data_IF_036393030591
#
_entry.id   IF_036393030591
#
_cell.length_a   1.000
_cell.length_b   1.000
_cell.length_c   1.000
_cell.angle_alpha   90.00
_cell.angle_beta   90.00
_cell.angle_gamma   90.00
#
_symmetry.space_group_name_H-M   'P 1'
#
loop_
_entity.id
_entity.type
_entity.pdbx_description
1 polymer ?
#
# COMPACT_ATOMS: atom_id res chain seq x y z
N UNK A 1 -12.59 20.86 7.54
CA UNK A 1 -13.08 19.14 8.07
C UNK A 1 -12.17 18.28 8.55
N UNK A 2 -12.35 18.05 9.13
CA UNK A 2 -11.69 16.70 10.15
C UNK A 2 -12.73 15.25 10.15
N UNK A 3 -12.24 13.99 9.73
CA UNK A 3 -13.43 13.49 10.50
C UNK A 3 -11.92 11.74 10.31
N UNK A 4 -12.43 11.06 11.61
CA UNK A 4 -11.86 9.84 11.86
C UNK A 4 -12.54 8.82 11.24
N UNK A 5 -12.27 7.75 10.22
CA UNK A 5 -13.03 6.96 10.00
C UNK A 5 -12.27 5.48 10.45
N UNK A 6 -13.54 4.76 10.42
CA UNK A 6 -13.21 3.26 10.75
C UNK A 6 -13.55 2.29 10.17
N UNK A 7 -14.72 2.58 9.04
CA UNK A 7 -15.51 2.21 8.38
C UNK A 7 -16.18 3.15 7.07
N UNK A 8 -16.21 1.75 5.85
CA UNK A 8 -16.29 2.73 4.80
C UNK A 8 -15.95 3.65 4.01
N UNK A 9 -14.27 3.70 4.41
CA UNK A 9 -13.25 4.60 3.94
C UNK A 9 -13.36 4.87 2.54
N UNK A 10 -13.48 4.19 1.68
CA UNK A 10 -13.16 4.11 -0.04
C UNK A 10 -14.58 5.09 -0.53
N UNK A 11 -16.05 4.32 0.41
CA UNK A 11 -17.07 5.20 0.13
C UNK A 11 -17.03 6.62 0.77
N UNK A 12 -16.81 6.96 1.92
CA UNK A 12 -16.43 8.31 2.10
C UNK A 12 -14.93 9.17 0.98
N UNK A 13 -13.92 8.72 1.06
CA UNK A 13 -13.17 8.87 -0.32
C UNK A 13 -13.88 9.25 -1.82
N UNK A 14 -14.39 8.39 -2.45
CA UNK A 14 -15.47 8.31 -3.56
C UNK A 14 -16.36 9.56 -3.07
N UNK A 15 -16.81 9.78 -1.85
CA UNK A 15 -17.87 10.99 -1.90
C UNK A 15 -17.25 12.26 -2.02
N UNK A 16 -16.16 12.33 -1.95
CA UNK A 16 -15.27 13.98 -1.72
C UNK A 16 -13.99 13.48 -3.22
N UNK A 17 -14.18 12.95 -3.91
CA UNK A 17 -13.49 12.79 -4.87
C UNK A 17 -13.77 13.74 -6.18
N UNK A 18 -12.54 14.62 -6.57
CA UNK A 18 -13.22 15.71 -7.53
C UNK A 18 -11.53 16.04 -8.32
N UNK A 19 -12.31 15.98 -9.73
CA UNK A 19 -11.41 16.15 -10.39
C UNK A 19 -10.24 14.87 -10.60
N UNK A 20 -8.93 15.47 -11.16
CA UNK A 20 -7.94 14.45 -10.72
C UNK A 20 -7.14 14.00 -9.20
N UNK A 21 -7.40 12.83 -9.60
CA UNK A 21 -7.44 12.21 -7.98
C UNK A 21 -6.10 11.15 -8.09
N UNK A 22 -5.01 11.43 -7.49
CA UNK A 22 -3.79 10.89 -6.71
C UNK A 22 -4.07 9.95 -5.42
N UNK A 23 -3.48 8.75 -6.16
CA UNK A 23 -3.66 7.49 -4.83
C UNK A 23 -2.49 7.24 -4.77
N UNK A 24 -2.08 6.61 -3.00
CA UNK A 24 -0.62 5.63 -2.93
C UNK A 24 -1.16 5.29 -2.49
N UNK A 25 -1.00 3.33 -2.69
CA UNK A 25 -1.33 2.45 -1.97
C UNK A 25 -0.67 1.58 -2.20
N UNK A 26 0.13 0.73 -1.11
CA UNK A 26 1.62 -0.15 -0.97
C UNK A 26 0.57 -1.39 -2.10
N UNK A 27 -0.77 -1.97 -1.48
CA UNK A 27 -1.01 -2.83 -2.62
C UNK A 27 -2.35 -2.65 -3.00
N UNK A 28 -2.70 -3.44 -4.07
CA UNK A 28 -3.69 -2.96 -5.37
C UNK A 28 -3.94 -4.46 -5.76
N UNK A 29 -5.50 -4.42 -5.18
CA UNK A 29 -6.29 -5.82 -5.83
C UNK A 29 -7.68 -5.89 -6.23
N UNK A 30 -8.46 -4.48 -5.68
CA UNK A 30 -9.54 -3.71 -6.27
C UNK A 30 -9.27 -2.04 -6.85
N UNK A 31 -10.65 -1.40 -7.53
CA UNK A 31 -10.42 -0.40 -7.62
C UNK A 31 -12.02 0.34 -7.00
N UNK A 32 -12.10 0.48 -5.71
CA UNK A 32 -13.27 0.95 -5.01
C UNK A 32 -13.34 2.79 -5.52
N UNK A 33 -12.40 3.21 -5.84
CA UNK A 33 -12.51 4.74 -6.32
C UNK A 33 -13.13 5.16 -7.87
N UNK A 34 -12.98 3.95 -8.54
CA UNK A 34 -13.15 4.08 -9.94
C UNK A 34 -12.50 4.91 -10.74
N UNK A 35 -10.85 4.85 -10.57
CA UNK A 35 -10.52 5.60 -11.64
C UNK A 35 -10.32 5.61 -12.72
N UNK A 36 -10.14 6.61 -13.57
CA UNK A 36 -10.09 6.77 -14.88
C UNK A 36 -9.16 8.05 -15.14
N UNK A 37 -9.08 8.48 -16.71
CA UNK A 37 -8.43 9.22 -17.39
C UNK A 37 -7.75 10.64 -16.77
N UNK A 38 -6.58 10.68 -16.09
CA UNK A 38 -6.33 11.77 -15.35
C UNK A 38 -5.65 11.62 -14.17
N UNK A 39 -6.45 10.38 -13.44
CA UNK A 39 -5.89 9.79 -12.17
C UNK A 39 -4.48 9.25 -12.11
N UNK A 40 -3.55 8.98 -11.14
CA UNK A 40 -2.45 8.32 -10.82
C UNK A 40 -2.53 7.64 -9.86
N UNK A 41 -2.15 6.54 -9.88
CA UNK A 41 -1.78 5.41 -9.00
C UNK A 41 -0.44 5.33 -8.83
N UNK A 42 0.50 5.38 -7.17
CA UNK A 42 1.61 4.86 -7.31
C UNK A 42 1.36 3.72 -6.30
N UNK A 43 1.47 2.71 -6.54
CA UNK A 43 1.64 0.95 -5.87
C UNK A 43 3.12 0.36 -6.13
N UNK A 44 3.30 -0.60 -5.02
CA UNK A 44 4.44 -1.37 -5.14
C UNK A 44 3.72 -2.45 -6.22
N UNK A 45 4.65 -2.52 -7.50
CA UNK A 45 4.07 -3.71 -8.59
C UNK A 45 5.52 -4.33 -8.52
N UNK A 46 6.14 -4.67 -7.62
CA UNK A 46 7.78 -5.08 -8.08
C UNK A 46 7.20 -6.61 -8.18
N UNK A 47 8.28 -6.86 -8.63
CA UNK A 47 7.71 -8.98 -8.99
C UNK A 47 7.78 -9.62 -7.44
N UNK A 48 8.33 -9.41 -6.12
CA UNK A 48 7.51 -10.35 -5.42
C UNK A 48 6.22 -10.14 -4.61
N UNK A 49 6.06 -8.69 -4.89
CA UNK A 49 4.70 -8.34 -4.68
C UNK A 49 3.32 -8.83 -5.17
N UNK A 50 4.08 -8.91 -6.92
CA UNK A 50 3.14 -9.91 -8.10
C UNK A 50 2.78 -10.61 -7.78
N UNK A 51 4.25 -11.77 -7.49
CA UNK A 51 4.20 -12.84 -6.67
C UNK A 51 3.57 -13.34 -5.78
N UNK A 52 3.31 -12.67 -4.89
CA UNK A 52 2.85 -13.10 -3.48
C UNK A 52 0.98 -12.81 -3.88
N UNK A 53 0.45 -12.49 -4.92
CA UNK A 53 -0.84 -11.87 -5.60
C UNK A 53 -1.44 -10.90 -4.54
N UNK A 54 -0.27 -9.68 -3.93
CA UNK A 54 -1.09 -8.87 -3.11
C UNK A 54 -1.33 -7.65 -3.63
N UNK A 55 -0.24 -7.41 -4.39
CA UNK A 55 -1.12 -6.75 -6.19
C UNK A 55 -1.15 -7.31 -6.99
N UNK A 56 -2.56 -6.81 -8.20
CA UNK A 56 -2.85 -7.98 -8.88
C UNK A 56 -2.58 -7.18 -10.03
N UNK A 57 -1.85 -7.84 -11.01
CA UNK A 57 -1.96 -7.20 -12.16
C UNK A 57 -2.91 -7.23 -13.38
N UNK A 58 -3.88 -7.87 -13.19
CA UNK A 58 -5.35 -7.83 -14.09
C UNK A 58 -5.98 -6.56 -13.28
N UNK A 59 -5.86 -5.94 -12.18
CA UNK A 59 -6.36 -4.67 -11.71
C UNK A 59 -5.50 -3.60 -12.40
N UNK A 60 -4.08 -3.48 -12.27
CA UNK A 60 -2.95 -2.81 -12.61
C UNK A 60 -3.63 -2.13 -14.11
N UNK A 61 -3.28 -3.50 -14.73
CA UNK A 61 -4.40 -3.28 -16.83
C UNK A 61 -5.37 -2.92 -17.37
N UNK A 62 -5.80 -3.52 -16.14
CA UNK A 62 -7.48 -2.66 -16.49
C UNK A 62 -7.62 -0.88 -15.81
N UNK A 63 -7.16 -0.70 -14.91
CA UNK A 63 -6.76 0.75 -14.83
C UNK A 63 -6.29 1.84 -15.82
N UNK A 64 -4.70 0.88 -16.45
CA UNK A 64 -4.75 1.49 -17.26
C UNK A 64 -5.09 1.45 -18.65
N UNK A 65 -5.67 0.63 -18.80
CA UNK A 65 -6.96 0.80 -20.05
C UNK A 65 -7.94 2.23 -19.99
N UNK A 66 -8.32 2.21 -18.65
CA UNK A 66 -8.88 3.75 -18.72
C UNK A 66 -8.39 4.70 -18.24
N UNK A 67 -6.87 4.91 -18.65
CA UNK A 67 -5.94 5.64 -19.06
C UNK A 67 -5.82 6.41 -17.30
N UNK A 68 -5.69 5.65 -16.39
CA UNK A 68 -4.92 5.79 -15.56
C UNK A 68 -3.54 5.95 -15.37
N UNK A 69 -2.65 7.00 -14.97
CA UNK A 69 -1.25 6.74 -14.72
C UNK A 69 -0.96 6.34 -13.74
N UNK A 70 -0.04 5.36 -13.97
CA UNK A 70 0.70 4.16 -12.76
C UNK A 70 1.73 3.97 -12.64
N UNK A 71 2.08 4.07 -11.64
CA UNK A 71 4.02 4.07 -10.93
C UNK A 71 4.43 3.44 -10.15
N UNK A 72 4.95 2.18 -10.52
CA UNK A 72 5.43 1.48 -9.68
C UNK A 72 6.51 2.09 -8.72
N UNK A 73 6.31 1.81 -7.30
CA UNK A 73 7.74 2.40 -6.31
C UNK A 73 8.00 1.11 -5.19
N UNK A 74 8.45 0.62 -5.51
CA UNK A 74 9.12 -0.71 -4.66
C UNK A 74 9.58 -0.05 -2.75
N UNK A 75 8.94 -1.17 -2.59
CA UNK A 75 8.71 -1.13 -0.75
C UNK A 75 8.06 0.20 -0.60
N UNK A 76 6.80 0.44 -1.19
CA UNK A 76 5.73 1.67 -1.25
C UNK A 76 5.46 0.81 0.11
N UNK A 77 4.80 1.86 1.40
CA UNK A 77 3.85 1.16 2.27
C UNK A 77 2.71 2.16 2.73
N UNK A 78 2.59 3.71 1.82
CA UNK A 78 1.60 4.40 2.29
C UNK A 78 0.45 4.40 1.54
N UNK A 79 -0.37 4.42 2.24
CA UNK A 79 -1.94 4.66 1.73
C UNK A 79 -2.65 5.97 2.22
N UNK A 80 -2.29 6.94 0.86
CA UNK A 80 -3.39 8.55 0.75
C UNK A 80 -3.95 8.33 -0.21
N UNK A 81 -4.74 9.24 -0.54
CA UNK A 81 -5.88 9.96 -1.74
C UNK A 81 -5.71 11.47 -1.16
N UNK A 82 -5.16 11.75 -2.22
CA UNK A 82 -5.38 13.30 -2.16
C UNK A 82 -6.37 13.70 -4.03
N UNK A 83 -7.57 13.99 -3.42
CA UNK A 83 -8.51 14.42 -4.62
C UNK A 83 -8.82 16.24 -4.02
N UNK A 84 -9.35 17.15 -5.25
CA UNK A 84 -10.00 18.32 -4.83
C UNK A 84 -8.66 19.20 -3.73
N UNK A 85 -9.72 19.29 -2.61
CA UNK A 85 -9.03 20.06 -1.20
C UNK A 85 -9.25 19.09 -0.51
N UNK A 86 -9.12 17.50 -0.52
CA UNK A 86 -8.95 16.64 0.45
C UNK A 86 -8.10 16.20 0.57
N UNK A 87 -7.85 15.19 1.71
CA UNK A 87 -6.79 14.27 2.06
C UNK A 87 -7.17 13.12 2.60
N UNK A 88 -7.02 11.92 2.08
CA UNK A 88 -7.38 10.45 3.01
C UNK A 88 -5.98 9.94 3.23
N UNK A 89 -5.79 9.94 4.42
CA UNK A 89 -4.43 9.59 5.32
C UNK A 89 -4.84 7.89 5.94
N UNK A 90 -4.49 6.86 5.90
CA UNK A 90 -4.47 5.93 7.37
C UNK A 90 -4.07 4.79 6.27
N UNK A 91 -4.67 3.22 7.35
CA UNK A 91 -4.14 1.86 7.09
C UNK A 91 -4.46 1.76 5.89
N UNK A 92 -5.27 2.02 5.51
CA UNK A 92 -6.30 0.92 4.51
C UNK A 92 -5.80 0.79 2.88
N UNK A 93 -5.18 -0.23 2.56
CA UNK A 93 -5.05 -0.34 0.75
C UNK A 93 -5.91 -0.48 -0.12
N UNK A 94 -6.08 -0.20 -1.29
CA UNK A 94 -6.74 -0.52 -2.23
C UNK A 94 -6.77 -1.81 -2.98
N UNK A 95 -7.70 -2.43 -1.69
CA UNK A 95 -7.79 -3.94 -1.65
C UNK A 95 -9.15 -3.77 -1.17
N UNK A 96 -9.67 -5.61 -1.71
CA UNK A 96 -11.11 -6.40 -1.28
C UNK A 96 -10.48 -6.56 0.39
N UNK A 97 -9.39 -6.92 0.77
CA UNK A 97 -9.27 -7.77 2.38
C UNK A 97 -9.59 -6.23 3.35
N UNK A 98 -8.76 -4.60 3.06
CA UNK A 98 -9.14 -3.69 3.68
C UNK A 98 -10.32 -3.57 4.12
N UNK A 99 -11.01 -3.77 3.29
CA UNK A 99 -12.99 -3.43 3.58
C UNK A 99 -12.78 -4.55 4.94
N UNK A 100 -12.63 -5.85 5.10
CA UNK A 100 -12.81 -6.46 6.33
C UNK A 100 -11.93 -6.56 7.15
N UNK A 101 -11.03 -5.46 7.02
CA UNK A 101 -10.42 -5.56 8.50
C UNK A 101 -10.70 -3.90 9.48
N UNK A 102 -10.34 -4.20 10.28
CA UNK A 102 -10.16 -2.94 11.23
C UNK A 102 -9.00 -2.16 10.65
N UNK A 103 -9.66 -0.56 10.08
CA UNK A 103 -8.78 0.08 9.60
C UNK A 103 -8.91 1.67 10.06
N UNK A 104 -8.09 2.60 10.11
CA UNK A 104 -7.88 3.93 10.35
C UNK A 104 -7.78 4.73 9.41
N UNK A 105 -8.58 5.61 9.66
CA UNK A 105 -7.84 6.57 8.19
C UNK A 105 -8.59 8.24 8.46
N UNK A 106 -8.09 8.89 8.77
CA UNK A 106 -8.45 10.59 8.84
C UNK A 106 -8.81 11.19 7.29
N UNK A 107 -9.80 11.43 7.09
CA UNK A 107 -10.11 12.09 6.11
C UNK A 107 -10.18 14.01 6.83
N UNK A 108 -9.40 14.71 5.91
CA UNK A 108 -9.55 16.22 6.23
C UNK A 108 -9.77 16.71 4.73
N UNK A 109 -9.93 17.90 4.84
CA UNK A 109 -10.02 19.18 3.80
C UNK A 109 -8.92 20.25 4.63
N UNK A 110 -7.78 20.40 5.93
CA UNK A 110 -7.07 21.19 6.34
C UNK A 110 -5.92 21.56 5.15
N UNK A 111 -5.95 22.65 4.87
CA UNK A 111 -4.85 23.58 3.79
C UNK A 111 -3.36 22.53 3.92
N UNK A 112 -3.35 22.92 5.23
CA UNK A 112 -1.96 22.51 5.82
C UNK A 112 -1.59 21.18 5.47
N UNK A 113 -2.42 20.26 6.13
CA UNK A 113 -2.16 18.47 5.26
C UNK A 113 -2.36 18.46 4.32
N UNK A 114 -3.43 19.00 3.57
CA UNK A 114 -3.36 18.87 2.06
C UNK A 114 -2.16 19.08 1.51
N UNK A 115 -1.29 20.20 2.18
CA UNK A 115 -0.15 20.64 1.51
C UNK A 115 1.36 19.39 1.53
N UNK A 116 0.77 19.15 2.75
CA UNK A 116 1.89 18.33 3.53
C UNK A 116 1.94 16.76 2.20
N UNK A 117 0.61 16.38 2.24
CA UNK A 117 0.67 15.35 1.38
C UNK A 117 0.78 15.56 -0.45
N UNK A 118 0.49 16.48 -0.72
CA UNK A 118 1.37 17.33 -2.28
C UNK A 118 2.97 17.28 -1.92
N UNK A 119 3.39 17.25 -1.08
CA UNK A 119 4.92 16.96 -0.86
C UNK A 119 5.13 15.59 -1.02
N UNK A 120 4.95 15.37 -0.16
CA UNK A 120 4.66 13.88 -0.14
C UNK A 120 4.42 12.95 -1.99
N UNK A 121 3.83 13.35 -2.74
CA UNK A 121 3.41 13.40 -4.44
C UNK A 121 4.57 13.62 -4.41
N UNK A 122 4.73 14.32 -4.58
CA UNK A 122 5.76 15.23 -5.21
C UNK A 122 7.28 14.41 -5.08
N UNK A 123 7.75 14.35 -3.97
CA UNK A 123 8.49 13.09 -3.26
C UNK A 123 8.89 11.70 -3.86
N UNK A 124 7.37 11.07 -4.29
CA UNK A 124 7.28 9.70 -4.91
C UNK A 124 7.69 10.09 -6.24
N UNK A 125 6.56 11.21 -6.39
CA UNK A 125 7.30 11.19 -8.27
C UNK A 125 8.58 11.79 -8.88
N UNK A 126 9.43 11.90 -7.73
CA UNK A 126 10.80 12.19 -8.11
C UNK A 126 12.03 11.01 -7.39
N UNK A 127 10.95 10.02 -6.89
CA UNK A 127 11.70 8.92 -6.70
C UNK A 127 12.90 8.03 -7.66
N UNK A 128 14.07 7.53 -7.17
CA UNK A 128 14.68 7.28 -8.61
C UNK A 128 14.19 5.83 -9.19
N UNK A 129 13.81 5.25 -7.82
CA UNK A 129 13.43 4.02 -8.21
C UNK A 129 11.89 3.77 -8.47
N UNK A 130 11.21 4.87 -8.51
CA UNK A 130 9.78 5.06 -9.64
C UNK A 130 9.54 4.37 -10.86
N UNK A 131 9.00 3.66 -11.25
CA UNK A 131 8.71 3.17 -12.72
C UNK A 131 7.28 3.27 -12.72
N UNK A 132 7.42 4.29 -14.00
CA UNK A 132 6.18 4.70 -14.80
C UNK A 132 5.59 3.01 -15.69
N UNK A 133 4.61 2.73 -15.45
CA UNK A 133 3.92 1.49 -16.13
C UNK A 133 3.44 1.31 -17.31
N UNK A 134 3.76 1.90 -18.49
CA UNK A 134 3.04 1.19 -19.89
C UNK A 134 2.97 -0.14 -20.10
N UNK A 135 2.43 -0.38 -21.42
CA UNK A 135 1.67 -1.04 -21.51
C UNK A 135 2.82 -2.74 -21.57
N UNK A 136 3.75 -2.47 -22.31
CA UNK A 136 5.23 -3.43 -22.07
C UNK A 136 5.55 -3.93 -20.32
N UNK A 137 5.68 -2.92 -19.76
CA UNK A 137 5.93 -3.59 -18.52
C UNK A 137 4.59 -3.86 -17.56
N UNK A 138 3.76 -3.59 -17.27
CA UNK A 138 2.79 -4.48 -17.38
C UNK A 138 2.28 -5.92 -17.96
N UNK A 139 2.98 -5.97 -19.30
CA UNK A 139 2.81 -7.29 -19.88
C UNK A 139 3.94 -8.04 -19.05
N UNK A 140 5.09 -7.62 -18.57
CA UNK A 140 6.45 -8.36 -17.64
C UNK A 140 5.75 -9.04 -16.34
N UNK A 141 5.24 -7.97 -15.75
CA UNK A 141 3.81 -8.96 -14.42
C UNK A 141 3.18 -9.91 -14.76
N UNK A 142 2.59 -9.83 -15.76
CA UNK A 142 1.36 -11.25 -16.48
C UNK A 142 2.16 -11.85 -16.55
N UNK A 143 3.76 -12.27 -17.32
CA UNK A 143 4.49 -13.27 -17.30
C UNK A 143 4.61 -14.09 -16.17
N UNK A 144 4.80 -13.62 -14.81
CA UNK A 144 4.68 -13.72 -13.89
C UNK A 144 3.94 -14.96 -13.06
N UNK A 145 4.23 -16.08 -12.66
CA UNK A 145 3.40 -16.84 -12.46
C UNK A 145 3.07 -16.68 -10.68
N UNK A 146 2.05 -16.50 -10.44
CA UNK A 146 1.65 -16.15 -9.06
C UNK A 146 1.41 -17.26 -7.99
N UNK A 147 2.71 -17.53 -7.00
CA UNK A 147 2.61 -18.44 -6.34
C UNK A 147 1.63 -18.35 -4.98
N UNK A 148 0.42 -19.43 -5.41
CA UNK A 148 -0.10 -19.08 -4.36
C UNK A 148 -0.07 -20.05 -3.28
N UNK A 149 1.06 -20.85 -3.48
CA UNK A 149 1.39 -21.61 -1.98
C UNK A 149 2.14 -20.94 -0.80
N UNK A 150 2.86 -19.55 -1.42
CA UNK A 150 3.33 -19.03 -0.53
C UNK A 150 2.78 -18.34 0.77
N UNK A 151 2.44 -18.88 2.19
CA UNK A 151 1.99 -18.50 3.13
C UNK A 151 1.92 -17.07 3.04
N UNK A 152 1.11 -16.11 3.18
CA UNK A 152 1.31 -15.18 3.41
C UNK A 152 1.82 -14.17 4.20
N UNK A 153 1.90 -15.14 5.28
CA UNK A 153 2.21 -14.51 7.35
C UNK A 153 3.71 -14.62 7.30
N UNK A 154 4.40 -15.16 6.36
CA UNK A 154 5.71 -15.20 6.72
C UNK A 154 6.64 -13.79 5.98
N UNK A 155 6.27 -13.49 4.64
CA UNK A 155 6.68 -12.20 3.86
C UNK A 155 6.36 -11.21 4.59
N UNK A 156 5.10 -10.54 4.66
CA UNK A 156 4.44 -10.01 5.72
C UNK A 156 5.16 -9.37 6.98
N UNK A 157 5.33 -10.45 7.88
CA UNK A 157 5.92 -10.35 9.27
C UNK A 157 7.23 -9.97 9.39
N UNK A 158 7.91 -10.57 8.48
CA UNK A 158 9.45 -10.20 8.39
C UNK A 158 9.95 -8.80 7.43
N UNK A 159 9.20 -8.18 7.30
CA UNK A 159 9.18 -6.44 6.41
C UNK A 159 8.75 -5.57 7.42
N UNK A 160 7.80 -6.20 8.48
CA UNK A 160 7.28 -5.51 9.73
C UNK A 160 8.16 -5.24 10.31
N UNK A 161 9.11 -6.03 10.87
CA UNK A 161 10.04 -5.61 12.08
C UNK A 161 11.08 -5.19 11.55
N UNK A 162 11.85 -5.40 10.55
CA UNK A 162 12.92 -4.85 9.88
C UNK A 162 13.03 -3.04 9.61
N UNK A 163 11.64 -2.37 9.46
CA UNK A 163 11.62 -1.34 8.95
C UNK A 163 11.27 -0.33 10.60
N UNK A 164 10.78 -1.34 11.49
CA UNK A 164 10.63 0.62 12.24
C UNK A 164 11.76 0.48 13.97
N UNK A 165 13.00 -0.54 13.56
CA UNK A 165 13.91 0.07 14.41
C UNK A 165 15.12 0.80 14.00
N UNK A 166 15.46 1.94 14.43
CA UNK A 166 16.89 3.04 14.24
C UNK A 166 17.46 1.56 15.20
N UNK A 167 17.93 0.75 14.45
CA UNK A 167 19.12 -0.46 15.62
C UNK A 167 19.92 -0.92 14.72
N UNK A 168 21.42 -0.60 15.10
CA UNK A 168 22.27 -0.96 14.49
C UNK A 168 22.27 -2.12 13.83
N UNK A 169 23.09 -2.74 12.95
CA UNK A 169 22.99 -3.34 12.20
C UNK A 169 23.20 -5.03 13.42
N UNK A 170 24.14 -4.82 14.33
CA UNK A 170 23.99 -6.13 14.86
C UNK A 170 22.93 -5.82 15.90
N UNK A 171 22.45 -5.22 16.58
CA UNK A 171 21.12 -5.52 17.36
C UNK A 171 19.88 -5.80 16.61
N UNK A 172 19.71 -5.38 14.97
CA UNK A 172 18.84 -5.98 14.02
C UNK A 172 18.68 -7.48 13.86
N UNK A 173 20.17 -8.08 14.24
CA UNK A 173 20.49 -9.09 13.33
C UNK A 173 20.19 -10.34 14.76
N UNK A 174 20.49 -9.99 15.89
CA UNK A 174 20.50 -10.59 17.39
C UNK A 174 18.52 -10.75 17.42
N UNK A 175 17.55 -9.36 16.64
CA UNK A 175 16.24 -9.34 17.03
C UNK A 175 15.68 -10.05 16.01
N UNK A 176 16.10 -9.96 14.97
CA UNK A 176 16.00 -11.31 13.81
C UNK A 176 15.85 -12.67 13.94
N UNK A 177 16.83 -12.97 14.69
CA UNK A 177 17.57 -14.37 15.21
C UNK A 177 16.47 -14.83 16.10
N UNK A 178 16.17 -14.19 17.32
CA UNK A 178 15.42 -14.18 18.46
C UNK A 178 13.85 -14.01 18.26
N UNK A 179 13.82 -13.94 16.96
CA UNK A 179 12.10 -13.84 16.03
C UNK A 179 12.24 -14.98 15.76
N UNK A 180 13.01 -15.28 14.57
CA UNK A 180 13.14 -16.27 13.93
C UNK A 180 12.88 -17.90 14.43
N UNK A 181 13.91 -17.93 16.17
CA UNK A 181 13.42 -18.89 16.83
C UNK A 181 12.33 -18.68 17.91
N UNK A 182 11.27 -17.88 17.67
CA UNK A 182 10.11 -17.54 18.45
C UNK A 182 9.19 -17.97 17.19
N UNK A 183 9.28 -17.84 15.74
CA UNK A 183 8.27 -18.17 14.56
C UNK A 183 8.43 -19.47 14.50
N UNK A 184 9.75 -20.40 15.06
CA UNK A 184 9.41 -21.96 14.54
C UNK A 184 8.83 -22.50 16.20
N UNK A 185 8.66 -21.78 16.86
CA UNK A 185 8.04 -22.45 18.07
C UNK A 185 6.77 -22.07 18.77
N UNK A 186 5.88 -22.43 17.92
CA UNK A 186 4.52 -21.69 17.48
C UNK A 186 3.58 -21.24 18.78
N UNK A 187 3.91 -22.02 19.91
CA UNK A 187 3.49 -22.22 21.44
C UNK A 187 3.69 -20.91 21.83
N UNK A 188 4.58 -20.12 21.85
CA UNK A 188 5.75 -19.24 22.71
C UNK A 188 5.12 -17.72 21.78
N UNK A 189 4.79 -17.97 21.00
CA UNK A 189 4.43 -16.78 20.21
C UNK A 189 3.03 -16.36 20.45
N UNK A 190 2.03 -16.88 20.65
CA UNK A 190 0.54 -16.70 21.30
C UNK A 190 0.45 -16.15 22.27
N UNK A 191 1.96 -16.54 23.48
CA UNK A 191 1.99 -15.72 24.85
C UNK A 191 2.61 -15.25 24.89
N UNK A 192 3.30 -14.05 24.22
CA UNK A 192 3.89 -12.94 23.93
C UNK A 192 2.94 -11.57 23.62
N UNK A 193 2.36 -12.04 22.46
CA UNK A 193 1.42 -11.07 21.67
C UNK A 193 0.32 -10.63 22.47
N UNK A 194 -0.26 -11.45 24.23
CA UNK A 194 -0.90 -11.07 25.11
C UNK A 194 -0.40 -9.90 26.11
N UNK A 195 0.94 -9.33 25.68
CA UNK A 195 1.43 -9.00 26.82
C UNK A 195 1.88 -7.41 26.26
N UNK A 196 1.57 -7.52 24.93
CA UNK A 196 1.70 -5.75 24.69
C UNK A 196 0.15 -5.26 24.69
#
# INVERSE_FOLDING_TARGET
MHQVLTENIWSAAAKVKRGATIVVSAYVTDDPLHLSVGDTLYCDASDQIVKSGTTKVETLVMLHKRGVSIVSVPRLHAKVVRTGGHAVIGSSNMTKNSEQLTEVTLLTSDGSIVAQVDEIVVALAQCPSALPLDEDELARPSAIEVNRDTDMLDVGARLWITDWLPVDETESLAIAQELGDLFNDGEKVQRRLRCL
#
